data_IF_194717493570
#
_entry.id   IF_194717493570
#
_cell.length_a   1.000
_cell.length_b   1.000
_cell.length_c   1.000
_cell.angle_alpha   90.00
_cell.angle_beta   90.00
_cell.angle_gamma   90.00
#
_symmetry.space_group_name_H-M   'P 1'
#
loop_
_entity.id
_entity.type
_entity.pdbx_description
1 polymer ?
#
# COMPACT_ATOMS: atom_id res chain seq x y z
N UNK A 1 -2.07 25.15 7.15
CA UNK A 1 -1.11 23.93 7.95
C UNK A 1 -1.83 23.32 8.83
N UNK A 2 -1.89 21.97 9.18
CA UNK A 2 -2.11 21.21 9.83
C UNK A 2 -0.97 20.36 10.42
N UNK A 3 -0.41 20.03 11.26
CA UNK A 3 0.17 18.93 11.75
C UNK A 3 -0.40 17.50 12.60
N UNK A 4 -0.29 16.87 12.49
CA UNK A 4 -0.92 15.82 13.23
C UNK A 4 -0.29 14.64 13.90
N UNK A 5 0.62 15.59 15.27
CA UNK A 5 0.84 15.48 15.96
C UNK A 5 1.92 16.90 16.64
N UNK A 6 1.22 16.79 17.92
CA UNK A 6 1.48 17.46 18.71
C UNK A 6 2.06 17.50 20.19
N UNK A 7 3.06 17.51 21.10
CA UNK A 7 3.33 17.33 21.75
C UNK A 7 2.75 17.97 23.50
N UNK A 8 1.68 17.56 23.23
CA UNK A 8 0.45 18.25 24.35
C UNK A 8 -0.64 17.43 24.26
N UNK A 9 -0.62 16.51 23.74
CA UNK A 9 -1.72 15.24 24.52
C UNK A 9 -3.43 15.21 23.88
N UNK A 10 -3.56 16.22 22.73
CA UNK A 10 -4.77 16.19 22.19
C UNK A 10 -4.45 16.15 20.73
N UNK A 11 -4.96 14.93 20.26
CA UNK A 11 -5.47 14.52 18.68
C UNK A 11 -6.34 14.22 18.61
N UNK A 12 -7.37 15.08 17.93
CA UNK A 12 -8.75 14.66 17.39
C UNK A 12 -8.62 12.90 16.94
N UNK A 13 -9.06 12.26 17.84
CA UNK A 13 -9.10 10.58 17.54
C UNK A 13 -9.43 10.32 16.29
N UNK A 14 -7.96 9.97 15.49
CA UNK A 14 -8.51 8.40 14.59
C UNK A 14 -8.98 8.58 13.04
N UNK A 15 -9.12 9.20 12.35
CA UNK A 15 -9.82 9.19 11.05
C UNK A 15 -8.48 8.67 10.39
N UNK A 16 -8.42 7.19 10.56
CA UNK A 16 -7.16 6.70 9.54
C UNK A 16 -7.68 7.14 7.97
N UNK A 17 -7.05 7.97 7.08
CA UNK A 17 -7.33 8.38 6.04
C UNK A 17 -6.90 7.03 5.32
N UNK A 18 -8.23 6.42 4.40
CA UNK A 18 -7.85 5.24 3.30
C UNK A 18 -7.26 5.13 2.09
N UNK A 19 -7.62 6.87 1.93
CA UNK A 19 -6.89 6.94 0.32
C UNK A 19 -5.64 6.62 0.16
N UNK A 20 -4.72 7.53 1.17
CA UNK A 20 -3.37 7.16 1.05
C UNK A 20 -2.76 5.44 0.52
N UNK A 21 -3.09 4.70 1.55
CA UNK A 21 -3.01 3.26 1.66
C UNK A 21 -3.59 2.63 0.18
N UNK A 22 -4.74 2.90 -0.03
CA UNK A 22 -5.53 2.67 -0.94
C UNK A 22 -4.92 2.74 -2.75
N UNK A 23 -4.49 4.20 -2.91
CA UNK A 23 -3.61 4.71 -3.89
C UNK A 23 -2.26 4.46 -3.99
N UNK A 24 -1.47 3.99 -2.66
CA UNK A 24 -0.08 2.97 -3.08
C UNK A 24 -0.68 1.47 -3.67
N UNK A 25 -1.60 0.51 -3.15
CA UNK A 25 -2.16 -0.29 -3.61
C UNK A 25 -2.86 -0.61 -5.07
N UNK A 26 -3.38 0.32 -5.37
CA UNK A 26 -4.02 0.82 -7.19
C UNK A 26 -2.29 1.19 -7.66
N UNK A 27 -1.59 1.84 -7.45
CA UNK A 27 -0.23 2.39 -7.80
C UNK A 27 0.90 0.85 -8.22
N UNK A 28 0.20 -0.46 -7.36
CA UNK A 28 1.09 -1.62 -7.37
C UNK A 28 0.35 -2.00 -8.73
N UNK A 29 -1.11 -2.01 -8.59
CA UNK A 29 -2.12 -3.04 -9.57
C UNK A 29 -1.64 -2.26 -11.15
N UNK A 30 -1.87 -0.81 -11.40
CA UNK A 30 -2.08 -0.27 -12.24
C UNK A 30 -0.84 -0.46 -13.11
N UNK A 31 0.65 -0.47 -12.41
CA UNK A 31 1.79 -0.63 -12.98
C UNK A 31 2.37 -2.36 -13.16
N UNK A 32 1.03 -3.19 -12.96
CA UNK A 32 1.54 -4.51 -13.59
C UNK A 32 1.95 -5.31 -12.10
N UNK A 33 2.52 -4.68 -11.39
CA UNK A 33 3.23 -5.26 -10.44
C UNK A 33 4.94 -4.07 -10.09
N UNK A 34 4.94 -3.54 -11.36
CA UNK A 34 6.21 -3.00 -11.59
C UNK A 34 6.93 -1.61 -10.39
N UNK A 35 5.82 -1.13 -10.30
CA UNK A 35 6.50 -0.34 -9.49
C UNK A 35 5.01 0.06 -8.46
N UNK A 36 5.47 0.71 -7.33
CA UNK A 36 4.20 1.06 -6.12
C UNK A 36 5.04 2.66 -5.40
N UNK A 37 3.90 3.36 -5.04
CA UNK A 37 3.83 4.79 -4.71
C UNK A 37 3.94 4.50 -3.31
N UNK A 38 5.13 5.09 -2.30
CA UNK A 38 4.76 4.61 -0.75
C UNK A 38 4.96 5.93 -0.36
N UNK A 39 5.26 6.45 1.53
CA UNK A 39 5.52 7.25 1.77
C UNK A 39 4.84 8.39 1.64
N UNK A 40 3.60 7.76 1.58
CA UNK A 40 2.77 9.29 0.99
C UNK A 40 2.47 10.11 2.32
N UNK A 41 3.00 11.50 2.18
CA UNK A 41 2.83 12.37 3.58
C UNK A 41 2.56 13.55 2.72
N UNK A 42 2.02 14.50 3.45
CA UNK A 42 1.29 15.71 3.40
C UNK A 42 0.25 16.69 3.83
N UNK A 43 -0.76 17.14 3.37
CA UNK A 43 -1.82 17.76 4.19
C UNK A 43 -3.24 17.91 3.05
N UNK A 44 -4.16 17.37 3.97
CA UNK A 44 -5.34 16.74 2.82
C UNK A 44 -4.71 15.94 1.82
N UNK A 45 -5.47 16.47 0.34
CA UNK A 45 -5.48 15.87 -0.88
C UNK A 45 -3.83 16.05 -1.23
N UNK A 46 -3.07 16.82 -0.96
CA UNK A 46 -1.83 17.25 -1.20
C UNK A 46 -0.67 16.45 -0.50
N UNK A 47 -0.42 15.28 -1.64
CA UNK A 47 0.90 14.69 -0.97
C UNK A 47 2.30 15.52 -1.93
N UNK A 48 3.39 15.49 -0.91
CA UNK A 48 4.58 15.58 -1.06
C UNK A 48 5.43 14.76 -0.80
N UNK A 49 7.05 14.36 -1.60
CA UNK A 49 8.10 13.78 -1.11
C UNK A 49 7.69 12.32 -1.27
N UNK A 50 7.05 11.59 -1.88
CA UNK A 50 6.73 9.98 -2.32
C UNK A 50 8.21 9.43 -2.62
N UNK A 51 8.07 7.86 -2.17
CA UNK A 51 9.23 7.27 -2.15
C UNK A 51 8.33 6.43 -3.11
N UNK A 52 9.29 5.69 -4.28
CA UNK A 52 8.95 4.55 -5.57
C UNK A 52 9.63 3.47 -4.87
N UNK A 53 9.07 2.32 -4.89
CA UNK A 53 9.75 1.29 -5.26
C UNK A 53 9.66 0.75 -6.87
N UNK A 54 10.21 -0.14 -7.19
CA UNK A 54 10.20 -0.83 -8.33
C UNK A 54 10.80 -2.26 -8.33
N UNK A 55 10.27 -3.40 -9.70
CA UNK A 55 10.92 -4.69 -9.39
C UNK A 55 12.55 -4.24 -9.23
N UNK A 56 13.15 -3.81 -9.76
CA UNK A 56 14.24 -3.39 -9.74
C UNK A 56 14.95 -3.37 -8.74
N UNK A 57 14.30 -1.82 -8.03
CA UNK A 57 15.31 -1.61 -6.94
C UNK A 57 16.30 -0.05 -7.14
N UNK A 58 16.25 0.02 -8.91
CA UNK A 58 17.46 1.05 -9.01
C UNK A 58 17.02 2.14 -9.86
N UNK A 59 15.40 2.70 -9.70
CA UNK A 59 14.58 3.84 -10.69
C UNK A 59 14.84 4.81 -10.07
N UNK A 60 14.23 4.83 -8.75
CA UNK A 60 13.87 6.52 -8.08
C UNK A 60 15.15 6.66 -7.15
N UNK A 61 16.53 6.46 -7.11
CA UNK A 61 17.63 6.66 -6.25
C UNK A 61 17.56 6.07 -5.39
N UNK A 62 18.64 5.94 -4.20
CA UNK A 62 18.86 5.23 -2.77
C UNK A 62 17.43 4.81 -2.16
N UNK A 63 16.55 5.53 -1.94
CA UNK A 63 15.14 4.89 -1.08
C UNK A 63 14.71 3.71 -2.23
N UNK A 64 14.84 3.28 -3.55
CA UNK A 64 14.18 2.54 -3.77
C UNK A 64 14.59 0.84 -3.68
N UNK A 65 13.25 0.56 -2.75
CA UNK A 65 14.27 -0.74 -2.03
C UNK A 65 13.67 -1.87 -2.97
N UNK A 66 13.11 -1.45 -4.15
CA UNK A 66 13.36 -2.63 -4.87
C UNK A 66 11.67 -3.57 -3.97
N UNK A 67 11.52 -4.59 -4.46
CA UNK A 67 10.76 -5.89 -4.13
C UNK A 67 10.71 -5.96 -2.51
N UNK A 68 11.73 -5.82 -1.95
CA UNK A 68 11.78 -6.09 -0.78
C UNK A 68 10.77 -4.73 -0.03
N UNK A 69 11.06 -3.62 -0.37
CA UNK A 69 9.98 -2.40 0.19
C UNK A 69 8.77 -2.73 0.00
N UNK A 70 8.55 -3.28 -1.60
CA UNK A 70 7.11 -3.72 -1.98
C UNK A 70 6.08 -4.68 -1.14
N UNK A 71 7.17 -5.90 -0.99
CA UNK A 71 6.63 -6.56 0.31
C UNK A 71 6.77 -6.35 1.85
N UNK A 72 7.44 -5.18 2.17
CA UNK A 72 7.28 -4.92 3.45
C UNK A 72 5.68 -3.90 3.93
N UNK A 73 5.90 -3.45 2.42
CA UNK A 73 4.25 -2.29 1.90
C UNK A 73 3.29 -3.49 2.74
N UNK A 74 3.29 -4.42 1.64
CA UNK A 74 2.12 -5.06 1.78
C UNK A 74 2.06 -6.26 3.03
N UNK A 75 3.03 -6.55 3.55
CA UNK A 75 2.93 -7.35 4.92
C UNK A 75 2.39 -6.55 5.91
N UNK A 76 1.91 -5.43 6.05
CA UNK A 76 1.25 -4.47 7.01
C UNK A 76 -0.34 -3.92 6.43
N UNK A 77 -0.05 -3.92 4.86
CA UNK A 77 -1.16 -3.24 4.21
C UNK A 77 -2.29 -4.13 3.99
N UNK A 78 -3.48 -3.47 5.15
CA UNK A 78 -4.81 -4.30 5.00
C UNK A 78 -5.65 -3.09 4.30
N UNK A 79 -6.73 -3.94 3.63
CA UNK A 79 -7.32 -3.36 2.57
C UNK A 79 -8.34 -2.59 2.76
N UNK A 80 -8.87 -1.73 2.91
CA UNK A 80 -10.13 -1.02 3.12
C UNK A 80 -11.05 -0.27 2.41
N UNK A 81 -12.17 0.23 2.33
CA UNK A 81 -12.98 0.05 1.55
C UNK A 81 -12.71 1.27 0.30
N UNK A 82 -11.97 1.79 0.28
CA UNK A 82 -11.26 1.81 -1.13
C UNK A 82 -10.81 1.60 -1.93
N UNK A 83 -9.91 0.16 -1.55
CA UNK A 83 -9.40 -0.79 -2.61
C UNK A 83 -10.53 -1.59 -2.51
N UNK A 84 -11.58 -1.95 -2.08
CA UNK A 84 -12.94 -3.17 -2.53
C UNK A 84 -13.46 -1.95 -3.56
N UNK A 85 -14.00 -0.86 -3.17
CA UNK A 85 -14.57 0.01 -4.11
C UNK A 85 -13.93 0.44 -5.92
N UNK A 86 -12.47 0.28 -5.45
CA UNK A 86 -11.40 0.34 -6.95
C UNK A 86 -11.47 -0.86 -7.22
N UNK A 87 -11.91 -2.08 -6.58
CA UNK A 87 -11.91 -3.31 -7.40
C UNK A 87 -10.45 -4.12 -7.02
N UNK A 88 -9.34 -3.51 -6.33
CA UNK A 88 -8.29 -3.98 -6.48
C UNK A 88 -8.40 -5.68 -5.37
N UNK A 89 -7.49 -6.67 -6.16
CA UNK A 89 -7.09 -7.64 -5.52
C UNK A 89 -6.76 -7.60 -4.41
N UNK A 90 -7.62 -8.38 -3.75
CA UNK A 90 -7.53 -8.39 -2.02
C UNK A 90 -6.26 -9.64 -1.53
N UNK A 91 -4.82 -8.97 -0.80
CA UNK A 91 -3.72 -9.06 -0.35
C UNK A 91 -4.04 -10.37 0.84
N UNK A 92 -3.81 -11.21 1.02
CA UNK A 92 -3.88 -12.31 1.99
C UNK A 92 -2.67 -11.89 2.94
N UNK A 93 -3.10 -11.51 4.18
CA UNK A 93 -2.07 -11.42 4.95
C UNK A 93 -1.92 -13.21 5.70
N UNK A 94 -0.67 -14.24 6.03
CA UNK A 94 -0.64 -14.86 6.87
C UNK A 94 -1.47 -14.69 7.94
N UNK A 95 -2.52 -15.89 8.16
CA UNK A 95 -2.94 -16.01 9.38
C UNK A 95 -2.29 -15.72 10.55
N UNK A 96 -2.70 -14.97 11.31
CA UNK A 96 -2.12 -14.94 13.10
C UNK A 96 -1.76 -16.23 13.56
N UNK A 97 -0.39 -16.43 14.48
CA UNK A 97 -0.63 -17.47 15.10
C UNK A 97 -1.77 -17.81 16.00
N UNK A 98 -2.69 -18.92 15.51
CA UNK A 98 -4.06 -19.44 15.75
C UNK A 98 -4.93 -18.99 15.43
N UNK A 99 -4.97 -18.31 14.06
CA UNK A 99 -6.45 -17.90 13.36
C UNK A 99 -6.49 -19.35 11.84
N UNK A 100 -7.44 -20.55 12.71
CA UNK A 100 -7.30 -21.60 11.07
C UNK A 100 -8.46 -20.80 10.46
N UNK A 101 -7.88 -19.59 9.51
CA UNK A 101 -8.47 -19.15 8.57
C UNK A 101 -7.88 -19.83 7.19
N UNK A 102 -8.70 -20.55 5.85
CA UNK A 102 -8.60 -20.85 4.93
C UNK A 102 -7.26 -20.40 3.97
N UNK A 103 -6.80 -21.08 3.31
CA UNK A 103 -5.55 -20.62 1.92
C UNK A 103 -6.39 -20.16 1.12
N UNK A 104 -6.80 -18.98 0.99
CA UNK A 104 -7.52 -18.31 -0.55
C UNK A 104 -6.13 -18.91 -1.44
N UNK A 105 -6.73 -19.59 -2.23
CA UNK A 105 -6.21 -19.70 -3.56
C UNK A 105 -6.10 -18.88 -4.46
N UNK A 106 -5.05 -17.88 -4.73
CA UNK A 106 -4.26 -16.90 -5.62
C UNK A 106 -4.93 -17.93 -7.05
N UNK A 107 -5.48 -16.43 -7.85
CA UNK A 107 -6.04 -16.86 -8.87
C UNK A 107 -5.04 -16.56 -9.90
N UNK A 108 -4.96 -17.99 -11.00
CA UNK A 108 -3.77 -17.58 -11.66
C UNK A 108 -4.27 -16.94 -12.70
N UNK A 109 -2.73 -16.36 -12.99
CA UNK A 109 -2.27 -15.21 -13.80
C UNK A 109 -3.19 -15.77 -15.30
N UNK A 110 -3.94 -14.34 -15.38
CA UNK A 110 -4.96 -14.63 -16.64
C UNK A 110 -3.77 -14.46 -17.80
N UNK A 111 -3.63 -16.01 -18.37
CA UNK A 111 -2.80 -16.04 -19.51
C UNK A 111 -3.40 -14.90 -21.14
N UNK A 112 -2.37 -14.32 -21.68
CA UNK A 112 -1.97 -12.82 -22.27
C UNK A 112 -3.14 -13.89 -23.35
N UNK A 113 -4.10 -13.40 -23.99
CA UNK A 113 -4.49 -13.36 -25.47
C UNK A 113 -3.50 -12.90 -26.90
N UNK A 114 -3.24 -13.18 -27.58
CA UNK A 114 -2.31 -12.65 -28.45
C UNK A 114 -2.57 -11.37 -29.02
#
# INVERSE_FOLDING_TARGET
FMKHSSNSGFVADDVVRHTPHAFSHFTFEASNGMEIVVDIQGVDDLYTDPQIHTAQGQRYGRGDMGLRGTALFFASHRCNSVCSQLGLTHFAHAPAPGDSGAATEYPSARQGDA
#
